data_IF_420282349466
#
_entry.id   IF_420282349466
#
_cell.length_a   1.000
_cell.length_b   1.000
_cell.length_c   1.000
_cell.angle_alpha   90.00
_cell.angle_beta   90.00
_cell.angle_gamma   90.00
#
_symmetry.space_group_name_H-M   'P 1'
#
loop_
_entity.id
_entity.type
_entity.pdbx_description
1 polymer ?
#
# COMPACT_ATOMS: atom_id res chain seq x y z
N UNK A 1 -6.72 10.73 -20.84
CA UNK A 1 -5.79 10.09 -19.63
C UNK A 1 -5.49 8.27 -19.85
N UNK A 2 -4.53 8.12 -20.33
CA UNK A 2 -3.65 6.35 -20.21
C UNK A 2 -4.14 5.85 -18.97
N UNK A 3 -4.32 4.56 -19.36
CA UNK A 3 -5.15 3.84 -18.19
C UNK A 3 -3.55 3.57 -17.78
N UNK A 4 -3.12 3.07 -16.17
CA UNK A 4 -2.29 3.06 -15.21
C UNK A 4 -1.89 1.61 -15.91
N UNK A 5 -2.81 0.55 -16.39
CA UNK A 5 -2.17 -0.61 -16.84
C UNK A 5 -1.71 -0.93 -18.11
N UNK A 6 -2.06 0.13 -18.86
CA UNK A 6 -1.13 0.50 -20.25
C UNK A 6 0.25 0.76 -20.03
N UNK A 7 0.46 1.14 -18.93
CA UNK A 7 1.92 1.33 -18.81
C UNK A 7 2.62 0.40 -17.44
N UNK A 8 2.28 -0.25 -17.30
CA UNK A 8 2.63 -1.68 -16.72
C UNK A 8 3.14 -2.12 -18.21
N UNK A 9 4.83 -2.79 -17.52
CA UNK A 9 5.76 -3.39 -18.45
C UNK A 9 5.18 -4.06 -19.91
N UNK A 10 4.49 -5.36 -19.25
CA UNK A 10 3.69 -6.04 -20.35
C UNK A 10 2.69 -4.69 -21.54
N UNK A 11 1.72 -3.90 -20.49
CA UNK A 11 0.87 -3.19 -21.49
C UNK A 11 1.51 -2.75 -22.41
N UNK A 12 2.76 -1.70 -21.60
CA UNK A 12 3.54 -0.77 -22.87
C UNK A 12 4.12 -1.23 -23.74
N UNK A 13 4.88 -3.10 -23.88
CA UNK A 13 5.22 -2.91 -24.57
C UNK A 13 4.74 -3.36 -26.07
N UNK A 14 3.28 -4.13 -25.46
CA UNK A 14 2.02 -4.48 -26.06
C UNK A 14 1.39 -3.04 -27.00
N UNK A 15 1.38 -1.99 -26.16
CA UNK A 15 1.25 -1.49 -26.77
C UNK A 15 2.24 -0.32 -27.65
N UNK A 16 3.16 -0.27 -27.59
CA UNK A 16 4.46 -0.11 -28.73
C UNK A 16 4.23 -1.01 -29.78
N UNK A 17 4.28 -2.43 -29.76
CA UNK A 17 3.71 -3.15 -30.78
C UNK A 17 2.86 -2.76 -31.25
N UNK A 18 1.98 -2.15 -31.29
CA UNK A 18 0.43 -1.88 -31.56
C UNK A 18 0.54 -0.68 -32.29
N UNK A 19 1.54 0.00 -31.72
CA UNK A 19 1.38 1.15 -32.31
C UNK A 19 2.29 1.36 -33.28
N UNK A 20 3.54 0.83 -33.58
CA UNK A 20 4.49 0.12 -34.18
C UNK A 20 4.08 -0.65 -35.69
N UNK A 21 3.02 -1.48 -35.74
CA UNK A 21 2.46 -2.35 -36.47
C UNK A 21 4.03 -3.20 -36.50
N UNK A 22 4.82 -3.42 -35.81
CA UNK A 22 5.67 -3.97 -36.32
C UNK A 22 6.07 -5.11 -34.89
N UNK A 23 6.77 -6.63 -34.76
CA UNK A 23 6.20 -7.17 -33.94
C UNK A 23 7.39 -7.24 -33.43
N UNK A 24 8.55 -6.77 -34.28
CA UNK A 24 10.28 -6.69 -33.52
C UNK A 24 10.38 -5.42 -32.59
N UNK A 25 9.81 -4.41 -33.18
CA UNK A 25 10.00 -2.96 -32.54
C UNK A 25 10.58 -3.20 -30.65
N UNK A 26 9.50 -4.11 -30.20
CA UNK A 26 10.71 -4.10 -28.75
C UNK A 26 12.24 -4.62 -28.85
N UNK A 27 12.87 -5.61 -29.96
CA UNK A 27 14.08 -5.67 -29.94
C UNK A 27 14.69 -4.94 -30.62
N UNK A 28 14.49 -4.07 -31.35
CA UNK A 28 15.08 -2.71 -32.34
C UNK A 28 14.99 -1.80 -31.35
N UNK A 29 14.03 -1.44 -30.57
CA UNK A 29 14.36 -0.34 -29.20
C UNK A 29 15.42 -0.71 -28.51
N UNK A 30 15.93 -2.03 -28.30
CA UNK A 30 17.15 -2.48 -26.83
C UNK A 30 18.21 -2.34 -27.60
N UNK A 31 17.80 -2.72 -29.00
CA UNK A 31 19.04 -2.79 -29.77
C UNK A 31 19.63 -0.97 -30.15
N UNK A 32 18.71 -0.40 -29.82
CA UNK A 32 19.32 1.50 -30.20
C UNK A 32 19.53 1.57 -28.85
N UNK A 33 18.85 0.91 -27.20
CA UNK A 33 19.01 1.71 -26.07
C UNK A 33 20.48 0.97 -25.91
N UNK A 34 21.20 0.22 -25.92
CA UNK A 34 22.61 -0.47 -26.12
C UNK A 34 23.46 0.33 -26.95
N UNK A 35 22.92 1.05 -28.19
CA UNK A 35 23.88 1.68 -28.51
C UNK A 35 24.22 3.15 -27.58
N UNK A 36 22.73 3.20 -26.51
CA UNK A 36 22.96 4.38 -25.91
C UNK A 36 24.02 4.54 -24.63
N UNK A 37 25.42 4.91 -24.52
CA UNK A 37 26.19 4.96 -23.48
C UNK A 37 25.85 5.42 -22.39
N UNK A 38 25.20 5.20 -21.18
CA UNK A 38 24.29 5.40 -20.04
C UNK A 38 25.18 5.34 -19.18
N UNK A 39 26.47 4.48 -19.44
CA UNK A 39 27.96 4.22 -18.29
C UNK A 39 28.59 5.45 -18.24
N UNK A 40 28.52 6.52 -19.37
CA UNK A 40 29.38 7.66 -19.40
C UNK A 40 28.76 8.77 -18.92
N UNK A 41 28.16 8.86 -18.21
CA UNK A 41 27.32 9.39 -17.08
C UNK A 41 28.37 9.47 -15.47
N UNK A 42 28.79 10.15 -15.02
CA UNK A 42 29.36 9.76 -13.61
C UNK A 42 28.33 9.57 -12.51
N UNK A 43 27.34 10.52 -12.63
CA UNK A 43 26.38 10.57 -11.41
C UNK A 43 25.16 10.35 -11.64
N UNK A 44 24.22 9.78 -10.50
CA UNK A 44 22.67 9.15 -10.64
C UNK A 44 21.94 10.32 -11.33
N UNK A 45 22.10 11.35 -10.81
CA UNK A 45 21.36 12.87 -11.28
C UNK A 45 21.89 13.23 -12.48
N UNK A 46 22.85 13.43 -13.05
CA UNK A 46 22.89 13.27 -14.75
C UNK A 46 22.32 11.97 -15.23
N UNK A 47 22.39 11.18 -15.03
CA UNK A 47 21.55 9.73 -15.72
C UNK A 47 20.24 10.39 -15.42
N UNK A 48 19.37 10.49 -14.36
CA UNK A 48 18.22 11.01 -14.15
C UNK A 48 17.91 11.90 -15.47
N UNK A 49 18.94 12.88 -15.67
CA UNK A 49 18.48 13.97 -16.66
C UNK A 49 18.12 13.43 -18.25
N UNK A 50 18.89 12.21 -18.51
CA UNK A 50 19.48 11.86 -19.65
C UNK A 50 18.27 10.58 -20.07
N UNK A 51 17.34 10.03 -19.04
CA UNK A 51 16.20 9.18 -18.98
C UNK A 51 15.44 9.46 -20.12
N UNK A 52 14.58 11.21 -19.72
CA UNK A 52 13.66 11.43 -20.92
C UNK A 52 14.05 11.61 -22.30
N UNK A 53 15.58 12.04 -22.76
CA UNK A 53 15.99 12.70 -23.88
C UNK A 53 16.33 11.14 -24.37
N UNK A 54 16.57 9.82 -23.88
CA UNK A 54 16.96 8.70 -24.34
C UNK A 54 15.30 8.43 -25.17
N UNK A 55 14.51 8.60 -24.62
CA UNK A 55 13.07 8.28 -24.91
C UNK A 55 12.52 9.10 -25.83
N UNK A 56 13.24 10.29 -26.02
CA UNK A 56 12.81 11.31 -27.25
C UNK A 56 13.88 11.05 -27.81
N UNK A 57 14.77 10.61 -28.34
CA UNK A 57 15.65 10.04 -29.09
C UNK A 57 15.18 8.55 -29.96
N UNK A 58 15.12 7.68 -28.98
CA UNK A 58 13.96 6.69 -29.45
C UNK A 58 12.59 7.26 -30.09
N UNK A 59 11.35 8.03 -29.64
CA UNK A 59 10.83 8.07 -30.14
C UNK A 59 11.10 9.09 -31.72
N UNK A 60 11.84 9.76 -31.87
CA UNK A 60 12.19 10.44 -33.01
C UNK A 60 13.20 9.36 -34.18
N UNK A 61 13.62 8.09 -33.79
CA UNK A 61 14.05 7.17 -34.58
C UNK A 61 12.99 6.24 -35.24
N UNK A 62 12.11 6.13 -34.08
CA UNK A 62 10.88 5.00 -34.63
C UNK A 62 9.60 5.62 -35.03
N UNK A 63 9.39 6.59 -34.56
CA UNK A 63 8.14 7.30 -35.09
C UNK A 63 8.26 8.80 -35.53
N UNK A 64 9.19 9.12 -36.49
CA UNK A 64 9.56 10.22 -36.83
C UNK A 64 8.40 11.52 -37.56
N UNK A 65 6.87 10.96 -37.60
CA UNK A 65 6.01 11.39 -38.01
C UNK A 65 4.51 11.18 -36.85
N UNK A 66 4.92 10.49 -35.96
CA UNK A 66 3.57 10.52 -34.39
C UNK A 66 3.83 11.61 -33.99
N UNK A 67 2.67 12.54 -33.40
CA UNK A 67 2.08 12.99 -32.20
C UNK A 67 2.76 12.37 -31.03
N UNK A 68 3.88 12.64 -30.12
CA UNK A 68 4.40 12.09 -29.11
C UNK A 68 3.55 11.99 -27.64
N UNK A 69 2.47 12.82 -27.79
CA UNK A 69 1.52 12.94 -26.30
C UNK A 69 1.59 11.65 -25.50
N UNK A 70 1.06 10.54 -26.80
CA UNK A 70 0.72 9.15 -25.54
C UNK A 70 2.21 8.27 -25.92
N UNK A 71 2.97 8.78 -27.08
CA UNK A 71 3.79 7.61 -27.04
C UNK A 71 5.30 7.65 -25.61
N UNK A 72 5.14 9.31 -25.43
CA UNK A 72 6.32 9.72 -24.39
C UNK A 72 6.45 8.44 -22.84
N UNK A 73 5.47 8.57 -22.23
CA UNK A 73 5.08 7.73 -21.40
C UNK A 73 5.58 6.41 -21.42
N UNK A 74 4.91 5.94 -22.55
CA UNK A 74 5.72 4.50 -22.79
C UNK A 74 6.98 4.04 -23.14
N UNK A 75 7.59 4.64 -23.78
CA UNK A 75 8.90 4.66 -23.77
C UNK A 75 10.10 5.35 -22.70
N UNK A 76 9.31 6.12 -21.92
CA UNK A 76 9.76 6.33 -20.25
C UNK A 76 9.65 4.84 -19.57
N UNK A 77 8.56 4.56 -19.87
CA UNK A 77 8.36 3.29 -18.90
C UNK A 77 9.32 2.14 -19.62
N UNK A 78 9.57 2.02 -20.67
CA UNK A 78 10.07 0.80 -21.77
C UNK A 78 11.91 1.28 -20.89
N UNK A 79 12.65 2.69 -20.87
CA UNK A 79 13.84 2.81 -20.50
C UNK A 79 13.74 2.42 -19.15
N UNK A 80 13.16 3.18 -18.03
CA UNK A 80 13.33 2.87 -16.92
C UNK A 80 13.53 1.18 -16.53
N UNK A 81 12.57 0.49 -17.52
CA UNK A 81 13.01 -1.12 -17.30
C UNK A 81 14.05 -1.65 -17.57
N UNK A 82 14.72 -1.12 -18.93
CA UNK A 82 15.66 -1.69 -19.51
C UNK A 82 17.05 -1.33 -18.65
N UNK A 83 17.13 0.05 -18.01
CA UNK A 83 18.13 0.46 -16.73
C UNK A 83 17.89 -0.15 -15.88
N UNK A 84 16.81 -0.87 -15.44
CA UNK A 84 16.97 -0.76 -14.01
C UNK A 84 17.94 -1.41 -13.15
N UNK A 85 18.11 -2.81 -13.95
CA UNK A 85 19.38 -3.42 -12.93
C UNK A 85 20.82 -2.86 -13.13
N UNK A 86 20.80 -1.79 -13.86
CA UNK A 86 21.85 -0.92 -13.53
C UNK A 86 21.91 0.35 -12.54
N UNK A 87 20.60 0.87 -12.53
CA UNK A 87 20.34 1.75 -11.99
C UNK A 87 19.86 1.18 -10.30
N UNK A 88 19.48 0.30 -9.89
CA UNK A 88 19.34 0.11 -8.56
C UNK A 88 20.44 -0.88 -7.98
N UNK A 89 21.48 -1.46 -9.33
CA UNK A 89 23.05 -2.03 -8.95
C UNK A 89 23.40 -0.42 -8.44
N UNK A 90 23.32 0.86 -8.47
CA UNK A 90 24.22 1.70 -7.95
C UNK A 90 23.58 2.50 -6.43
N UNK A 91 21.67 2.49 -6.58
CA UNK A 91 21.59 2.02 -5.13
C UNK A 91 21.45 1.37 -4.09
N UNK A 92 21.60 -0.07 -4.33
CA UNK A 92 21.60 -1.03 -3.50
C UNK A 92 22.72 -0.94 -2.59
N UNK A 93 23.78 -0.68 -2.85
CA UNK A 93 25.08 -0.44 -2.20
C UNK A 93 25.00 0.61 -0.93
N UNK A 94 24.77 1.66 -1.56
CA UNK A 94 24.41 2.65 -0.43
C UNK A 94 23.60 2.55 0.60
N UNK A 95 22.46 1.49 0.61
CA UNK A 95 21.41 1.78 1.46
C UNK A 95 21.08 -0.13 2.00
N UNK A 96 22.57 -1.15 2.19
CA UNK A 96 22.90 -2.32 2.23
C UNK A 96 22.32 -1.79 3.76
N UNK A 97 23.36 -1.11 4.63
CA UNK A 97 22.94 -1.46 6.05
C UNK A 97 21.66 -1.15 6.53
N UNK A 98 20.81 -0.58 5.91
CA UNK A 98 19.59 0.09 6.57
C UNK A 98 18.07 -1.20 5.95
N UNK A 99 18.80 -1.29 4.62
CA UNK A 99 18.24 -2.88 4.23
C UNK A 99 18.08 -4.03 5.40
N UNK A 100 19.48 -4.64 5.22
CA UNK A 100 20.04 -5.51 5.87
C UNK A 100 19.04 -5.09 7.53
N UNK A 101 19.60 -3.84 8.29
CA UNK A 101 18.57 -4.05 9.33
C UNK A 101 17.24 -4.00 9.79
N UNK A 102 15.94 -3.53 8.75
CA UNK A 102 14.79 -3.39 8.50
C UNK A 102 14.61 -4.67 8.31
N UNK A 103 15.31 -5.98 7.44
CA UNK A 103 15.05 -7.17 7.15
C UNK A 103 15.55 -8.22 8.49
N UNK A 104 16.30 -7.83 9.23
CA UNK A 104 16.70 -8.19 10.18
C UNK A 104 15.62 -8.32 11.43
N UNK A 105 15.19 -6.83 11.61
CA UNK A 105 13.80 -6.70 11.93
C UNK A 105 12.21 -6.95 11.75
N UNK A 106 12.45 -7.50 10.50
CA UNK A 106 11.17 -8.11 9.86
C UNK A 106 11.31 -9.63 10.34
N UNK A 107 12.30 -10.58 10.18
CA UNK A 107 12.59 -11.58 10.61
C UNK A 107 12.22 -11.71 11.88
N UNK A 108 12.68 -10.80 12.86
CA UNK A 108 12.73 -11.57 14.33
C UNK A 108 11.11 -11.06 14.73
N UNK A 109 9.96 -9.87 14.24
CA UNK A 109 8.93 -9.55 13.97
C UNK A 109 8.23 -10.64 13.77
N UNK A 110 8.18 -11.42 12.79
CA UNK A 110 7.53 -12.40 12.14
C UNK A 110 7.69 -13.78 12.96
N UNK A 111 9.01 -13.75 13.43
CA UNK A 111 9.27 -15.42 14.28
C UNK A 111 8.69 -15.28 15.69
N UNK A 112 8.27 -14.01 16.10
CA UNK A 112 7.85 -13.43 17.41
C UNK A 112 6.00 -13.47 17.51
N UNK A 113 5.62 -13.73 16.14
CA UNK A 113 4.17 -13.70 16.11
C UNK A 113 3.63 -12.54 15.93
N UNK A 114 4.45 -11.25 15.40
CA UNK A 114 4.16 -10.03 15.84
C UNK A 114 2.98 -9.71 15.15
N UNK A 115 2.50 -8.49 15.88
CA UNK A 115 1.22 -7.64 15.42
C UNK A 115 1.10 -6.18 15.89
N UNK A 116 0.47 -5.58 14.95
CA UNK A 116 0.62 -4.09 15.15
C UNK A 116 -0.10 -3.62 16.53
N UNK A 117 -0.08 -4.26 17.50
CA UNK A 117 -0.14 -3.38 18.88
C UNK A 117 1.25 -3.61 19.26
N UNK A 118 2.18 -4.07 18.88
CA UNK A 118 3.66 -3.88 18.95
C UNK A 118 4.22 -2.46 18.89
N UNK A 119 3.52 -2.16 17.45
CA UNK A 119 4.09 -0.91 16.92
C UNK A 119 3.51 0.00 16.91
N UNK A 120 2.36 -0.34 18.16
CA UNK A 120 1.45 1.07 18.82
C UNK A 120 -0.39 1.18 18.47
N UNK A 121 -0.11 0.11 17.79
CA UNK A 121 -2.01 0.03 17.92
C UNK A 121 -2.42 0.26 19.14
N UNK A 122 -3.44 0.70 18.96
CA UNK A 122 -4.48 0.85 19.85
C UNK A 122 -5.51 -0.22 19.69
N UNK A 123 -6.05 -0.25 18.70
CA UNK A 123 -7.41 -0.87 18.33
C UNK A 123 -7.47 -2.01 17.38
N UNK A 124 -6.72 -2.12 16.64
CA UNK A 124 -6.49 -3.17 15.18
C UNK A 124 -5.23 -4.39 15.71
N UNK A 125 -5.54 -5.20 15.72
CA UNK A 125 -4.45 -6.12 16.06
C UNK A 125 -4.17 -7.32 15.18
N UNK A 126 -4.55 -7.17 13.33
CA UNK A 126 -5.11 -7.82 12.73
C UNK A 126 -3.95 -7.16 11.31
N UNK A 127 -2.83 -8.29 10.92
CA UNK A 127 -2.49 -7.99 9.83
C UNK A 127 -3.11 -8.62 8.45
N UNK A 128 -3.44 -7.58 7.27
CA UNK A 128 -3.80 -7.68 5.95
C UNK A 128 -3.51 -8.42 4.80
N UNK A 129 -3.66 -9.86 4.89
CA UNK A 129 -2.88 -10.62 4.24
C UNK A 129 -2.89 -10.12 2.67
N UNK A 130 -3.69 -9.48 2.32
CA UNK A 130 -3.87 -9.57 1.05
C UNK A 130 -2.60 -8.33 0.78
N UNK A 131 -3.04 -7.26 1.52
CA UNK A 131 -2.04 -5.94 1.49
C UNK A 131 -0.23 -6.92 1.74
N UNK A 132 -0.05 -7.43 2.26
CA UNK A 132 1.50 -8.02 2.53
C UNK A 132 1.51 -8.78 1.73
N UNK A 133 0.68 -10.15 0.95
CA UNK A 133 1.54 -10.68 -0.93
C UNK A 133 1.45 -9.73 -1.28
N UNK A 134 0.73 -8.79 -1.75
CA UNK A 134 0.75 -7.36 -3.10
C UNK A 134 1.91 -7.06 -2.83
N UNK A 135 2.36 -6.53 -1.20
CA UNK A 135 3.90 -5.69 -1.37
C UNK A 135 4.99 -6.60 -1.45
N UNK A 136 4.93 -7.79 -0.92
CA UNK A 136 5.68 -8.64 -1.48
C UNK A 136 6.38 -8.95 -2.76
N UNK A 137 5.44 -8.37 -3.79
CA UNK A 137 5.84 -8.15 -5.09
C UNK A 137 6.80 -7.26 -5.52
N UNK A 138 6.98 -6.13 -4.81
CA UNK A 138 7.39 -4.78 -5.44
C UNK A 138 8.46 -5.35 -5.99
N UNK A 139 9.44 -5.67 -5.00
CA UNK A 139 11.27 -6.27 -5.72
C UNK A 139 10.72 -6.77 -7.27
N UNK A 140 9.55 -7.46 -7.84
CA UNK A 140 9.77 -7.96 -9.03
C UNK A 140 8.67 -6.64 -10.34
N UNK A 141 8.53 -5.59 -9.78
CA UNK A 141 8.29 -4.80 -10.60
C UNK A 141 9.46 -3.80 -11.13
N UNK A 142 9.48 -3.70 -11.97
CA UNK A 142 10.67 -2.87 -12.33
C UNK A 142 10.99 -0.97 -12.94
N UNK A 143 9.48 -0.53 -13.05
CA UNK A 143 9.24 0.31 -13.47
C UNK A 143 8.67 1.63 -11.93
N UNK A 144 9.25 2.75 -12.20
CA UNK A 144 8.97 3.31 -10.57
C UNK A 144 7.74 3.44 -10.65
N UNK A 145 6.62 3.42 -11.79
CA UNK A 145 4.91 3.55 -11.81
C UNK A 145 4.22 2.41 -11.16
N UNK A 146 5.07 0.75 -11.97
CA UNK A 146 4.39 -0.25 -11.32
C UNK A 146 4.89 -0.22 -9.85
N UNK A 147 6.03 0.07 -9.30
CA UNK A 147 6.50 0.01 -7.85
C UNK A 147 5.24 0.59 -6.82
N UNK A 148 5.03 2.42 -7.48
CA UNK A 148 4.08 2.98 -6.90
C UNK A 148 2.63 2.31 -7.11
N UNK A 149 2.24 1.52 -7.97
CA UNK A 149 0.42 1.04 -8.13
C UNK A 149 0.85 -0.23 -6.96
N UNK A 150 1.85 -1.10 -6.21
CA UNK A 150 1.90 -1.60 -5.78
C UNK A 150 2.01 -1.12 -4.53
N UNK A 151 2.61 -0.14 -4.06
CA UNK A 151 2.13 0.26 -2.75
C UNK A 151 1.13 1.44 -2.17
N UNK A 152 0.48 1.65 -3.31
CA UNK A 152 -1.09 1.90 -3.45
C UNK A 152 -2.26 0.60 -3.48
N UNK A 153 -2.38 -0.22 -4.05
CA UNK A 153 -3.03 -1.32 -4.23
C UNK A 153 -2.94 -1.64 -2.47
N UNK A 154 -1.69 -2.38 -1.78
CA UNK A 154 -1.40 -2.43 -0.64
C UNK A 154 -1.57 -1.86 0.13
N UNK A 155 -1.82 -0.53 -0.03
CA UNK A 155 -2.17 0.41 1.14
C UNK A 155 -4.03 0.35 0.90
N UNK A 156 -4.21 0.39 -0.28
CA UNK A 156 -6.14 0.06 -0.33
C UNK A 156 -6.58 -1.24 0.38
N UNK A 157 -5.67 -2.32 0.07
CA UNK A 157 -5.90 -3.55 1.15
C UNK A 157 -6.29 -3.60 2.24
N UNK A 158 -4.96 -2.73 2.51
CA UNK A 158 -5.55 -1.98 4.29
C UNK A 158 -6.73 -1.22 4.64
N UNK A 159 -7.05 -0.51 3.38
CA UNK A 159 -8.17 0.29 4.45
C UNK A 159 -9.37 -0.42 4.16
N UNK A 160 -9.66 -1.48 2.69
CA UNK A 160 -10.25 -2.47 2.48
C UNK A 160 -10.71 -3.22 3.82
N UNK A 161 -9.85 -3.93 4.25
CA UNK A 161 -10.16 -4.92 5.59
C UNK A 161 -10.20 -3.88 6.71
N UNK A 162 -9.71 -2.57 7.02
CA UNK A 162 -9.79 -2.10 8.23
C UNK A 162 -12.00 -1.91 7.94
N UNK A 163 -12.19 -1.12 6.79
CA UNK A 163 -13.00 -0.93 6.69
C UNK A 163 -14.09 -2.34 6.79
N UNK A 164 -14.10 -3.22 6.60
CA UNK A 164 -15.02 -4.47 6.31
C UNK A 164 -14.96 -4.74 7.75
N UNK A 165 -13.88 -5.20 8.52
CA UNK A 165 -13.65 -5.39 10.08
C UNK A 165 -14.53 -4.58 10.59
N UNK A 166 -14.54 -2.79 10.73
CA UNK A 166 -15.86 -2.52 10.98
C UNK A 166 -17.18 -2.34 10.66
N UNK A 167 -17.57 -2.51 9.48
CA UNK A 167 -19.10 -2.64 9.27
C UNK A 167 -19.61 -3.95 9.72
N UNK A 168 -18.55 -5.41 10.03
CA UNK A 168 -19.01 -6.66 10.56
C UNK A 168 -19.52 -6.22 12.01
N UNK A 169 -18.73 -5.56 12.61
CA UNK A 169 -18.69 -5.60 14.39
C UNK A 169 -19.82 -4.27 14.10
N UNK A 170 -20.23 -3.34 13.44
CA UNK A 170 -21.28 -2.61 13.61
C UNK A 170 -22.28 -3.40 13.12
N UNK A 171 -22.44 -4.08 12.93
CA UNK A 171 -23.89 -5.31 12.18
C UNK A 171 -23.94 -5.56 13.22
N UNK A 172 -23.27 -6.29 13.75
CA UNK A 172 -23.31 -7.07 15.05
C UNK A 172 -24.25 -7.05 16.08
N UNK A 173 -23.98 -5.24 16.31
CA UNK A 173 -23.90 -4.69 17.71
C UNK A 173 -25.29 -3.59 16.85
N UNK A 174 -25.93 -3.15 15.96
CA UNK A 174 -26.89 -2.55 15.52
C UNK A 174 -27.87 -3.29 15.33
N UNK A 175 -28.06 -4.52 15.87
CA UNK A 175 -29.27 -5.67 15.73
C UNK A 175 -30.01 -5.86 14.40
N UNK A 176 -29.31 -5.15 13.34
CA UNK A 176 -29.83 -5.14 11.90
C UNK A 176 -28.75 -6.10 11.00
N UNK A 177 -29.88 -7.17 10.70
CA UNK A 177 -29.12 -8.34 9.95
C UNK A 177 -28.94 -8.13 8.19
N UNK A 178 -27.26 -7.61 7.77
CA UNK A 178 -27.23 -6.93 6.76
C UNK A 178 -27.23 -7.61 5.80
N UNK A 179 -27.80 -9.43 6.19
CA UNK A 179 -28.24 -10.15 4.89
C UNK A 179 -29.86 -10.32 5.18
N UNK A 180 -31.04 -10.33 4.91
CA UNK A 180 -31.87 -11.08 5.45
C UNK A 180 -32.16 -12.43 4.78
N UNK A 181 -32.22 -13.42 5.92
CA UNK A 181 -32.09 -14.87 4.77
C UNK A 181 -33.52 -14.97 4.28
N UNK A 182 -33.30 -14.92 3.16
CA UNK A 182 -34.77 -14.91 1.69
C UNK A 182 -35.53 -16.20 1.76
N UNK A 183 -35.93 -16.12 2.90
CA UNK A 183 -36.46 -17.34 2.87
C UNK A 183 -38.24 -17.63 4.01
N UNK A 184 -38.42 -16.76 5.33
CA UNK A 184 -39.53 -16.65 5.62
C UNK A 184 -40.19 -15.48 5.85
N UNK A 185 -40.20 -14.47 4.74
CA UNK A 185 -40.88 -13.19 4.32
C UNK A 185 -42.24 -13.09 4.25
N UNK A 186 -43.36 -13.92 5.44
CA UNK A 186 -45.05 -13.98 4.99
C UNK A 186 -45.58 -13.47 6.21
N UNK A 187 -44.96 -13.00 7.48
CA UNK A 187 -45.84 -12.80 8.30
C UNK A 187 -45.05 -11.26 9.50
N UNK A 188 -44.27 -10.56 9.15
CA UNK A 188 -43.19 -9.54 9.67
C UNK A 188 -44.40 -8.34 9.55
N UNK A 189 -45.09 -8.06 9.93
CA UNK A 189 -45.44 -6.55 9.87
C UNK A 189 -44.16 -5.45 9.75
N UNK A 190 -44.29 -4.49 8.75
CA UNK A 190 -43.47 -3.44 8.48
C UNK A 190 -42.72 -3.07 10.04
N UNK A 191 -41.57 -3.48 10.03
CA UNK A 191 -40.71 -2.35 10.66
C UNK A 191 -39.98 -1.54 9.85
N UNK A 192 -40.70 0.11 10.11
CA UNK A 192 -40.05 0.92 9.45
C UNK A 192 -38.61 1.57 9.89
N UNK A 193 -37.89 0.56 9.52
CA UNK A 193 -36.25 0.68 9.48
C UNK A 193 -36.32 2.22 8.84
N UNK A 194 -35.47 3.49 9.57
CA UNK A 194 -35.28 4.49 9.04
C UNK A 194 -34.03 3.89 8.60
N UNK A 195 -33.58 4.67 7.19
CA UNK A 195 -32.41 4.60 6.38
C UNK A 195 -31.69 5.43 6.71
N UNK A 196 -31.01 4.98 8.05
CA UNK A 196 -29.72 5.69 8.37
C UNK A 196 -28.88 4.80 7.99
N UNK A 197 -28.48 5.66 6.84
CA UNK A 197 -27.27 5.29 6.43
C UNK A 197 -26.03 5.10 7.68
N UNK A 198 -25.04 4.06 7.74
CA UNK A 198 -24.50 3.76 8.36
C UNK A 198 -23.25 4.71 8.21
N UNK A 199 -23.42 5.48 8.85
CA UNK A 199 -21.88 6.36 8.48
C UNK A 199 -21.00 5.11 9.27
N UNK A 200 -20.16 5.10 8.30
CA UNK A 200 -19.31 4.53 8.15
C UNK A 200 -17.95 5.25 8.90
N UNK A 201 -17.10 4.67 10.37
CA UNK A 201 -15.88 5.38 11.50
C UNK A 201 -15.35 5.69 9.76
N UNK A 202 -14.86 7.23 9.90
CA UNK A 202 -13.27 7.59 9.08
C UNK A 202 -12.28 7.11 10.20
N UNK A 203 -11.46 5.91 9.20
CA UNK A 203 -10.51 5.90 9.69
C UNK A 203 -9.03 6.73 9.54
N UNK A 204 -8.63 7.30 10.37
CA UNK A 204 -7.56 8.09 11.04
C UNK A 204 -6.18 7.19 10.08
N UNK A 205 -5.62 8.34 9.23
CA UNK A 205 -4.07 7.90 8.84
C UNK A 205 -3.17 7.62 10.06
N UNK A 206 -3.10 7.97 11.13
CA UNK A 206 -2.35 7.72 12.55
C UNK A 206 -3.10 5.89 13.23
N UNK A 207 -4.45 6.05 12.67
CA UNK A 207 -4.24 3.98 13.00
C UNK A 207 -4.40 3.42 12.03
N UNK A 208 -4.05 3.47 10.83
CA UNK A 208 -3.29 2.79 9.94
C UNK A 208 -1.86 2.19 10.03
N UNK A 209 -1.19 3.49 10.25
CA UNK A 209 0.22 3.46 10.70
C UNK A 209 0.96 2.13 11.05
N UNK A 210 0.21 1.83 12.53
CA UNK A 210 1.03 0.35 13.15
C UNK A 210 0.64 -0.66 11.61
N UNK A 211 -0.77 -0.70 11.58
CA UNK A 211 -1.13 -1.71 10.29
C UNK A 211 0.13 -1.50 9.02
N UNK A 212 0.22 -0.79 8.85
CA UNK A 212 1.07 -0.45 7.77
C UNK A 212 2.52 -0.75 8.09
N UNK A 213 3.29 -0.85 9.28
CA UNK A 213 4.26 -0.97 9.58
C UNK A 213 4.27 -2.64 10.03
N UNK A 214 2.82 -2.89 10.64
CA UNK A 214 3.43 -4.61 10.35
C UNK A 214 3.02 -5.23 9.20
N UNK A 215 2.48 -4.33 8.19
CA UNK A 215 2.13 -4.94 6.60
C UNK A 215 4.02 -5.39 6.07
N UNK A 216 4.65 -4.34 6.03
CA UNK A 216 5.87 -4.26 5.53
C UNK A 216 6.56 -5.15 6.00
N UNK A 217 6.97 -5.26 7.69
CA UNK A 217 7.26 -6.17 8.66
C UNK A 217 7.23 -7.46 8.24
N UNK A 218 5.67 -7.81 7.66
CA UNK A 218 5.22 -9.43 7.25
C UNK A 218 5.88 -9.44 6.23
N UNK A 219 5.93 -8.55 5.03
CA UNK A 219 6.00 -9.07 3.42
C UNK A 219 7.93 -9.09 3.82
N UNK A 220 8.50 -8.64 4.31
CA UNK A 220 10.09 -9.52 4.71
C UNK A 220 10.98 -8.72 3.29
N UNK A 221 10.52 -7.41 2.88
CA UNK A 221 11.52 -6.61 2.03
C UNK A 221 12.95 -6.99 1.98
N UNK A 222 13.44 -7.35 1.72
CA UNK A 222 14.89 -7.42 1.17
C UNK A 222 15.68 -6.29 0.76
N UNK A 223 14.96 -5.68 0.00
CA UNK A 223 15.71 -4.08 -0.39
C UNK A 223 14.48 -3.05 0.20
N UNK A 224 13.88 -2.79 0.87
CA UNK A 224 12.67 -1.95 0.97
C UNK A 224 13.49 -0.33 1.13
N UNK A 225 14.92 -0.05 1.48
CA UNK A 225 15.26 1.22 1.45
C UNK A 225 15.40 1.54 0.35
N UNK A 226 15.92 0.72 -0.45
CA UNK A 226 16.62 0.65 -1.71
C UNK A 226 15.70 0.72 -2.68
N UNK A 227 14.52 0.10 -2.83
CA UNK A 227 13.07 -0.33 -3.47
C UNK A 227 12.21 1.15 -3.38
N UNK A 228 12.45 1.81 -2.21
CA UNK A 228 11.57 3.46 -2.18
C UNK A 228 12.46 4.40 -2.45
N UNK A 229 14.32 4.06 -2.19
CA UNK A 229 14.86 4.81 -3.21
C UNK A 229 15.20 5.16 -4.51
N UNK A 230 14.44 3.81 -5.08
CA UNK A 230 14.32 3.87 -6.47
C UNK A 230 13.25 4.60 -6.97
N UNK A 231 12.40 4.57 -6.22
CA UNK A 231 10.86 5.17 -6.31
C UNK A 231 11.09 6.42 -6.33
N UNK A 232 11.64 7.13 -5.00
CA UNK A 232 12.05 8.66 -5.09
C UNK A 232 13.36 9.53 -5.89
N UNK A 233 13.76 8.24 -6.76
CA UNK A 233 14.93 8.57 -7.48
C UNK A 233 14.13 8.74 -9.33
N UNK A 234 13.63 7.40 -9.77
CA UNK A 234 13.57 7.68 -11.23
C UNK A 234 11.82 8.34 -11.17
N UNK A 235 11.05 7.62 -10.43
CA UNK A 235 9.83 8.14 -10.19
C UNK A 235 9.25 10.04 -9.59
N UNK A 236 10.12 10.88 -9.47
CA UNK A 236 10.01 12.13 -9.23
C UNK A 236 9.15 12.53 -9.99
N UNK A 237 9.08 12.72 -10.98
CA UNK A 237 7.77 13.49 -12.15
C UNK A 237 6.76 12.95 -11.74
N UNK A 238 6.81 11.63 -11.74
CA UNK A 238 5.14 11.01 -11.33
C UNK A 238 5.06 11.19 -9.99
N UNK A 239 5.75 11.65 -9.34
CA UNK A 239 4.97 11.70 -7.36
C UNK A 239 4.78 13.20 -7.96
N UNK A 240 5.35 14.15 -8.65
CA UNK A 240 5.23 15.51 -8.82
C UNK A 240 3.63 16.21 -9.35
N UNK A 241 3.40 15.06 -10.28
CA UNK A 241 2.20 15.20 -11.64
C UNK A 241 1.21 14.35 -10.52
N UNK A 242 1.48 13.48 -9.45
CA UNK A 242 0.21 12.43 -8.81
C UNK A 242 0.03 12.27 -7.28
N UNK A 243 -0.64 14.03 -6.47
CA UNK A 243 -0.45 14.41 -5.30
C UNK A 243 -0.86 12.95 -4.51
N UNK A 244 -2.11 12.08 -5.13
CA UNK A 244 -1.96 10.98 -4.16
C UNK A 244 -0.85 9.93 -3.94
N UNK A 245 -0.49 9.51 -5.19
CA UNK A 245 0.85 8.39 -5.01
C UNK A 245 1.74 9.30 -4.10
N UNK A 246 2.16 10.45 -4.54
CA UNK A 246 2.98 11.03 -3.34
C UNK A 246 2.89 11.09 -1.99
N UNK A 247 1.04 11.40 -1.36
CA UNK A 247 1.24 10.97 -0.63
C UNK A 247 0.97 9.30 0.49
N UNK A 248 0.70 8.45 -0.81
CA UNK A 248 0.58 6.75 -0.38
C UNK A 248 2.54 6.82 0.01
N UNK A 249 3.29 7.43 -1.14
CA UNK A 249 4.72 6.35 -1.08
C UNK A 249 5.35 7.53 0.36
N UNK A 250 4.33 8.70 0.43
CA UNK A 250 5.29 9.36 1.73
C UNK A 250 4.38 8.67 3.14
N UNK A 251 3.60 8.46 3.18
CA UNK A 251 2.95 7.34 4.11
C UNK A 251 3.99 6.04 4.25
N UNK A 252 4.75 5.38 3.42
CA UNK A 252 5.87 4.34 3.44
C UNK A 252 6.94 4.66 4.01
N UNK A 253 7.29 5.76 3.67
CA UNK A 253 8.36 6.39 3.72
C UNK A 253 8.82 6.71 5.56
N UNK A 254 7.51 7.16 5.93
CA UNK A 254 7.20 7.51 7.31
C UNK A 254 6.85 6.23 8.12
N UNK A 255 6.12 5.35 7.48
CA UNK A 255 6.05 4.03 8.23
C UNK A 255 7.80 3.02 8.11
N UNK A 256 8.71 3.38 7.14
CA UNK A 256 10.01 2.87 7.56
C UNK A 256 10.90 3.76 8.44
N UNK A 257 10.46 4.82 8.30
CA UNK A 257 11.45 5.36 9.66
C UNK A 257 10.81 5.21 11.24
N UNK A 258 9.49 5.17 11.22
CA UNK A 258 8.65 4.49 12.50
C UNK A 258 9.48 3.09 13.00
N UNK A 259 9.92 2.31 11.60
CA UNK A 259 9.91 1.08 12.18
C UNK A 259 11.76 1.15 12.44
N UNK A 260 11.98 2.23 11.98
CA UNK A 260 13.70 2.28 12.61
C UNK A 260 14.25 2.68 13.93
N UNK A 261 13.01 3.44 14.38
CA UNK A 261 13.31 4.36 15.60
C UNK A 261 12.81 3.90 16.73
N UNK A 262 11.36 2.89 16.28
CA UNK A 262 10.92 2.70 17.66
C UNK A 262 11.35 1.41 17.67
N UNK A 263 11.97 0.92 18.95
CA UNK A 263 11.62 -0.64 19.64
C UNK A 263 10.83 -1.28 19.04
N UNK A 264 10.69 -2.26 19.06
CA UNK A 264 9.38 -3.55 18.78
C UNK A 264 9.28 -4.05 20.46
N UNK A 265 8.18 -3.07 20.98
CA UNK A 265 7.62 -3.75 22.47
C UNK A 265 7.92 -5.38 22.43
N UNK A 266 8.75 -5.91 23.41
CA UNK A 266 8.66 -6.88 24.06
C UNK A 266 7.27 -7.40 25.04
N UNK A 267 6.21 -6.02 25.48
CA UNK A 267 5.06 -6.08 26.27
C UNK A 267 4.08 -6.41 25.17
N UNK A 268 3.93 -8.53 24.86
CA UNK A 268 2.28 -8.57 25.14
C UNK A 268 3.05 -10.47 24.79
N UNK A 269 3.44 -10.85 25.67
CA UNK A 269 3.68 -12.33 25.99
C UNK A 269 2.21 -12.99 25.60
N UNK A 270 1.21 -12.26 25.86
CA UNK A 270 0.14 -13.23 25.92
C UNK A 270 -0.03 -13.33 24.31
N UNK A 271 -0.11 -15.07 24.41
CA UNK A 271 -0.77 -15.62 23.31
C UNK A 271 -2.33 -15.61 22.31
N UNK A 272 -2.20 -14.32 22.18
CA UNK A 272 -3.63 -14.08 21.69
C UNK A 272 -3.56 -14.32 20.20
N UNK A 273 -3.78 -15.80 20.02
CA UNK A 273 -3.43 -16.67 18.34
C UNK A 273 -3.54 -15.58 17.63
N UNK A 274 -2.65 -14.99 16.70
CA UNK A 274 -2.91 -14.06 15.26
C UNK A 274 -3.67 -14.64 14.15
N UNK A 275 -4.38 -15.79 14.64
CA UNK A 275 -5.54 -16.33 13.98
C UNK A 275 -6.92 -15.39 14.42
N UNK A 276 -6.78 -14.54 15.57
CA UNK A 276 -8.26 -13.81 15.66
C UNK A 276 -8.69 -13.19 14.77
N UNK A 277 -9.85 -13.39 13.84
CA UNK A 277 -10.35 -12.42 12.82
C UNK A 277 -10.50 -11.10 13.71
N UNK A 278 -10.77 -9.93 13.02
CA UNK A 278 -10.72 -8.67 13.86
C UNK A 278 -12.44 -8.46 14.50
N UNK A 279 -13.16 -9.02 14.21
CA UNK A 279 -14.22 -9.50 14.58
C UNK A 279 -14.15 -10.40 16.04
N UNK A 280 -13.38 -11.52 16.06
CA UNK A 280 -13.11 -12.42 17.28
C UNK A 280 -11.50 -11.09 18.19
N UNK A 281 -11.00 -10.69 18.06
CA UNK A 281 -10.07 -9.53 18.65
C UNK A 281 -10.63 -9.00 19.18
N UNK A 282 -11.91 -7.80 18.63
CA UNK A 282 -12.96 -7.40 19.75
C UNK A 282 -13.85 -8.00 20.35
N UNK A 283 -14.56 -9.01 20.25
CA UNK A 283 -15.19 -9.63 21.00
C UNK A 283 -14.17 -10.42 22.27
N UNK A 284 -12.84 -10.46 22.28
CA UNK A 284 -12.04 -10.68 23.41
C UNK A 284 -11.48 -9.73 24.51
N UNK A 285 -11.47 -8.21 23.43
CA UNK A 285 -10.99 -7.16 24.10
C UNK A 285 -12.54 -6.98 25.26
N UNK A 286 -13.35 -7.13 24.47
CA UNK A 286 -14.60 -6.29 25.59
C UNK A 286 -15.26 -7.59 26.27
N UNK A 287 -14.90 -9.21 25.99
CA UNK A 287 -15.11 -9.95 26.99
C UNK A 287 -14.16 -9.96 28.41
N UNK A 288 -13.12 -9.43 27.91
CA UNK A 288 -11.86 -8.91 28.90
C UNK A 288 -12.14 -7.66 29.79
N UNK A 289 -12.53 -6.85 29.10
CA UNK A 289 -12.98 -5.57 29.96
C UNK A 289 -14.66 -5.57 30.91
N UNK A 290 -15.32 -6.53 30.57
CA UNK A 290 -16.10 -7.18 30.88
C UNK A 290 -16.10 -7.46 32.49
N UNK A 291 -14.75 -8.47 32.72
CA UNK A 291 -14.71 -9.11 33.88
C UNK A 291 -13.30 -7.96 34.78
N UNK A 292 -12.76 -6.94 34.88
CA UNK A 292 -12.23 -5.97 35.31
C UNK A 292 -12.97 -4.95 35.95
N UNK A 293 -13.28 -4.60 37.08
CA UNK A 293 -13.99 -3.45 37.96
C UNK A 293 -13.35 -2.25 38.22
N UNK A 294 -12.24 -2.32 37.56
CA UNK A 294 -11.43 -0.96 37.61
C UNK A 294 -11.10 -0.10 36.32
N UNK A 295 -11.65 1.34 36.29
CA UNK A 295 -11.16 2.27 35.56
C UNK A 295 -9.59 2.53 35.02
N UNK A 296 -9.12 1.51 34.38
CA UNK A 296 -7.72 1.75 33.66
C UNK A 296 -8.25 2.53 32.47
N UNK A 297 -7.06 3.08 31.74
CA UNK A 297 -6.71 3.70 30.61
C UNK A 297 -7.74 2.61 29.41
N UNK A 298 -7.38 1.55 29.34
CA UNK A 298 -8.27 0.86 28.58
C UNK A 298 -9.70 0.94 28.98
N UNK A 299 -10.49 1.36 30.03
CA UNK A 299 -11.74 1.42 29.84
C UNK A 299 -12.37 2.43 29.26
N UNK A 300 -11.67 3.86 29.58
CA UNK A 300 -11.23 4.87 28.49
C UNK A 300 -11.25 4.64 26.97
N UNK A 301 -10.36 3.84 26.77
CA UNK A 301 -10.21 3.31 24.98
C UNK A 301 -11.36 2.66 24.90
N UNK A 302 -12.21 2.13 25.66
CA UNK A 302 -13.47 1.12 25.53
C UNK A 302 -14.85 2.29 25.29
N UNK A 303 -14.57 2.62 26.36
CA UNK A 303 -15.60 4.12 26.49
C UNK A 303 -15.21 5.24 25.40
N UNK A 304 -13.96 4.96 24.76
CA UNK A 304 -13.87 6.23 23.34
C UNK A 304 -14.47 4.88 21.98
N UNK A 305 -14.19 4.04 21.70
CA UNK A 305 -15.24 2.91 20.91
C UNK A 305 -16.15 2.61 21.12
N UNK A 306 -17.09 3.27 22.37
CA UNK A 306 -18.41 3.39 22.79
C UNK A 306 -19.24 4.15 22.47
N UNK A 307 -18.30 5.37 22.68
CA UNK A 307 -18.75 7.16 21.92
C UNK A 307 -18.65 7.33 21.05
N UNK A 308 -17.79 6.58 20.00
CA UNK A 308 -17.56 6.73 18.46
C UNK A 308 -18.97 5.88 17.94
N UNK A 309 -19.13 4.86 18.49
CA UNK A 309 -20.72 4.04 17.97
C UNK A 309 -21.74 4.66 18.68
N UNK A 310 -22.18 5.55 20.21
CA UNK A 310 -22.48 5.99 20.43
C UNK A 310 -22.62 7.35 19.48
N UNK A 311 -21.93 8.34 19.37
CA UNK A 311 -21.99 9.32 18.75
C UNK A 311 -22.64 9.35 17.42
N UNK A 312 -21.87 8.15 16.84
CA UNK A 312 -22.34 7.72 15.63
C UNK A 312 -23.77 7.43 15.71
N UNK A 313 -24.51 6.67 16.16
CA UNK A 313 -26.06 6.27 16.59
C UNK A 313 -26.94 7.27 17.61
N UNK A 314 -26.48 8.57 18.30
CA UNK A 314 -26.75 9.31 18.98
C UNK A 314 -27.13 10.77 18.42
N UNK A 315 -26.15 10.92 17.46
CA UNK A 315 -26.87 12.55 16.57
C UNK A 315 -27.57 12.66 15.55
N UNK A 316 -28.99 13.04 16.81
CA UNK A 316 -29.78 13.41 16.60
C UNK A 316 -29.21 15.18 16.55
N UNK A 317 -29.64 15.57 15.48
CA UNK A 317 -29.98 17.21 15.00
C UNK A 317 -29.95 17.92 16.03
N UNK A 318 -29.54 18.88 16.24
CA UNK A 318 -29.83 20.25 17.17
C UNK A 318 -29.96 21.18 15.71
N UNK A 319 -30.72 21.52 15.37
CA UNK A 319 -31.42 22.70 14.56
C UNK A 319 -31.75 23.52 15.70
#
# INVERSE_FOLDING_TARGET
>A
MQSPSDLSDVGAQGRLRELSGDAQIVGRLRQALLSWDHRATPTLDGFLQDVPQAAQELAALFWPQQDLQGLQPLLEAFVHREVYDWVFGLIKPTLAAEDWRLYGLSREFCHRNGSPKQLGATFYNFVPNAAVVELSTLPTKRTPLEKLHCLQSSYDYIFAEVKGALISVIAKYSGTPLFPNSKDEKNRKNPKTPDKELELPLISNEEAAPILMAVIMKSKLFYAHSELAYIRTLGRGLLESHAHLRQIFAKFEEALERIQRQPISDAMGDQLANQMDVCETIEFVQRSAAKQPKKTIFAEETGRVARLITAATTETLNF
#
